data_IF_526916921948
#
_entry.id   IF_526916921948
#
_cell.length_a   1.000
_cell.length_b   1.000
_cell.length_c   1.000
_cell.angle_alpha   90.00
_cell.angle_beta   90.00
_cell.angle_gamma   90.00
#
_symmetry.space_group_name_H-M   'P 1'
#
loop_
_entity.id
_entity.type
_entity.pdbx_description
1 polymer ?
#
# COMPACT_ATOMS: atom_id res chain seq x y z
N UNK A 1 4.89 -25.66 3.59
CA UNK A 1 3.85 -24.40 4.50
C UNK A 1 2.88 -25.37 4.58
N UNK A 2 2.43 -25.22 5.85
CA UNK A 2 0.61 -25.96 5.95
C UNK A 2 -0.24 -24.74 6.20
N UNK A 3 -0.20 -23.94 6.92
CA UNK A 3 -1.87 -22.81 7.01
C UNK A 3 -0.80 -21.38 6.88
N UNK A 4 -1.35 -20.71 5.68
CA UNK A 4 -1.26 -19.47 5.92
C UNK A 4 -1.96 -18.28 6.32
N UNK A 5 -1.51 -17.55 7.20
CA UNK A 5 -2.06 -16.69 8.36
C UNK A 5 -1.31 -15.31 7.88
N UNK A 6 -2.39 -14.30 8.02
CA UNK A 6 -2.45 -12.92 7.60
C UNK A 6 -3.61 -11.81 8.63
N UNK A 7 -3.51 -11.16 9.06
CA UNK A 7 -3.92 -9.72 9.42
C UNK A 7 -4.52 -8.86 8.41
N UNK A 8 -5.64 -8.68 7.72
CA UNK A 8 -6.40 -8.11 6.16
C UNK A 8 -7.32 -8.26 6.31
N UNK A 9 -8.73 -7.20 6.31
CA UNK A 9 -9.41 -7.53 5.36
C UNK A 9 -9.18 -6.55 3.94
N UNK A 10 -8.31 -6.14 3.37
CA UNK A 10 -8.51 -5.28 2.66
C UNK A 10 -7.43 -6.41 1.08
N UNK A 11 -7.26 -5.44 0.25
CA UNK A 11 -6.33 -6.07 -0.87
C UNK A 11 -5.44 -7.38 -0.71
N UNK A 12 -4.74 -7.12 0.55
CA UNK A 12 -3.98 -8.14 0.80
C UNK A 12 -4.33 -9.39 1.52
N UNK A 13 -5.68 -9.40 2.48
CA UNK A 13 -6.21 -10.02 2.63
C UNK A 13 -6.50 -11.28 1.65
N UNK A 14 -7.43 -10.60 0.76
CA UNK A 14 -8.15 -11.02 -0.41
C UNK A 14 -7.14 -11.60 -1.08
N UNK A 15 -6.17 -11.22 -1.81
CA UNK A 15 -4.71 -11.92 -2.41
C UNK A 15 -4.24 -13.04 -1.35
N UNK A 16 -4.46 -12.88 -0.39
CA UNK A 16 -3.70 -13.98 0.06
C UNK A 16 -4.86 -14.95 0.50
N UNK A 17 -5.99 -15.42 0.31
CA UNK A 17 -6.98 -15.95 0.34
C UNK A 17 -7.00 -16.56 -0.96
N UNK A 18 -7.46 -15.51 -1.61
CA UNK A 18 -7.26 -16.43 -2.90
C UNK A 18 -6.00 -17.23 -4.00
N UNK A 19 -4.95 -16.36 -3.43
CA UNK A 19 -3.68 -17.41 -3.63
C UNK A 19 -3.71 -18.56 -2.90
N UNK A 20 -4.05 -18.91 -1.46
CA UNK A 20 -3.59 -20.06 -0.94
C UNK A 20 -4.65 -21.01 -1.11
N UNK A 21 -6.02 -20.59 -1.81
CA UNK A 21 -6.79 -21.75 -2.20
C UNK A 21 -6.10 -21.96 -3.82
N UNK A 22 -5.93 -21.32 -4.53
CA UNK A 22 -5.21 -21.79 -6.07
C UNK A 22 -4.49 -22.58 -5.79
N UNK A 23 -3.46 -22.73 -4.73
CA UNK A 23 -2.32 -23.42 -4.60
C UNK A 23 -3.07 -24.81 -3.73
N UNK A 24 -4.30 -24.91 -3.13
CA UNK A 24 -4.86 -25.85 -2.20
C UNK A 24 -4.28 -25.73 -0.59
N UNK A 25 -4.10 -24.66 -0.30
CA UNK A 25 -3.66 -24.36 1.34
C UNK A 25 -4.39 -23.75 1.81
N UNK A 26 -4.66 -24.09 3.15
CA UNK A 26 -5.65 -23.58 3.92
C UNK A 26 -4.97 -22.34 4.60
N UNK A 27 -6.08 -20.93 4.25
CA UNK A 27 -5.89 -19.36 4.90
C UNK A 27 -6.67 -19.30 6.23
N UNK A 28 -6.18 -18.52 6.76
CA UNK A 28 -6.52 -18.16 8.00
C UNK A 28 -6.20 -16.50 7.95
N UNK A 29 -7.30 -15.83 8.50
CA UNK A 29 -7.27 -14.35 8.19
C UNK A 29 -8.10 -13.67 9.46
N UNK A 30 -7.52 -13.31 10.17
CA UNK A 30 -7.57 -12.13 11.17
C UNK A 30 -7.63 -10.88 11.17
N UNK A 31 -9.28 -10.41 11.63
CA UNK A 31 -9.72 -9.04 11.12
C UNK A 31 -10.32 -8.53 12.01
N UNK A 32 -10.60 -6.92 12.78
CA UNK A 32 -11.49 -6.41 13.74
C UNK A 32 -12.86 -6.96 13.13
N UNK A 33 -13.83 -7.14 14.17
CA UNK A 33 -14.86 -7.32 14.30
C UNK A 33 -15.92 -6.35 13.08
N UNK A 34 -15.11 -5.03 13.54
CA UNK A 34 -16.01 -3.70 13.06
C UNK A 34 -15.72 -4.07 11.10
N UNK A 35 -15.01 -4.81 10.40
CA UNK A 35 -14.55 -5.23 9.27
C UNK A 35 -15.56 -5.03 8.39
N UNK A 36 -15.93 -4.26 7.19
CA UNK A 36 -16.68 -4.49 6.18
C UNK A 36 -17.26 -5.94 5.91
N UNK A 37 -18.71 -6.15 5.73
CA UNK A 37 -19.13 -7.27 5.89
C UNK A 37 -18.89 -7.68 4.48
N UNK A 38 -19.10 -7.01 3.12
CA UNK A 38 -18.71 -7.03 2.26
C UNK A 38 -16.93 -7.85 1.49
N UNK A 39 -15.98 -7.20 2.74
CA UNK A 39 -14.56 -7.76 2.65
C UNK A 39 -14.33 -8.96 3.07
N UNK A 40 -15.27 -9.48 4.46
CA UNK A 40 -15.11 -10.49 5.13
C UNK A 40 -16.32 -11.37 4.33
N UNK A 41 -16.80 -11.23 3.25
CA UNK A 41 -17.83 -12.65 2.52
C UNK A 41 -16.55 -12.86 1.07
N UNK A 42 -15.70 -11.51 0.69
CA UNK A 42 -14.49 -12.32 -0.40
C UNK A 42 -13.79 -13.19 0.03
N UNK A 43 -13.62 -13.16 1.47
CA UNK A 43 -12.60 -13.82 2.20
C UNK A 43 -12.92 -15.51 2.34
N UNK A 44 -14.40 -15.40 2.76
CA UNK A 44 -14.95 -16.49 2.89
C UNK A 44 -14.81 -17.17 1.66
N UNK A 45 -15.72 -16.42 0.62
CA UNK A 45 -15.82 -16.64 -0.99
C UNK A 45 -14.47 -17.92 -1.13
N UNK A 46 -13.21 -17.18 -1.30
CA UNK A 46 -12.24 -17.76 -1.45
C UNK A 46 -11.42 -18.66 -0.33
N UNK A 47 -12.77 -19.63 0.57
CA UNK A 47 -12.57 -20.21 1.25
C UNK A 47 -11.64 -19.98 2.69
N UNK A 48 -10.89 -19.11 2.57
CA UNK A 48 -10.14 -18.62 4.13
C UNK A 48 -11.21 -18.80 4.79
N UNK A 49 -10.24 -19.18 6.38
CA UNK A 49 -11.04 -19.40 7.82
C UNK A 49 -10.68 -17.81 7.86
N UNK A 50 -12.27 -17.08 8.38
CA UNK A 50 -12.09 -15.31 9.07
C UNK A 50 -12.32 -15.22 10.54
N UNK A 51 -11.12 -15.32 11.35
CA UNK A 51 -11.63 -14.41 12.74
C UNK A 51 -11.81 -13.17 12.80
N UNK A 52 -12.84 -12.81 13.67
CA UNK A 52 -12.88 -11.56 13.90
C UNK A 52 -12.76 -11.31 15.42
N UNK A 53 -11.73 -10.46 15.12
CA UNK A 53 -11.15 -10.07 16.62
C UNK A 53 -12.30 -8.97 17.24
N UNK A 54 -12.24 -9.06 18.76
CA UNK A 54 -12.80 -8.17 19.15
C UNK A 54 -11.65 -7.13 19.73
N UNK A 55 -11.50 -6.11 18.95
CA UNK A 55 -10.75 -4.96 18.52
C UNK A 55 -9.98 -4.48 17.64
N UNK A 56 -8.42 -3.92 17.48
CA UNK A 56 -8.16 -2.98 16.44
C UNK A 56 -7.52 -3.89 15.60
N UNK A 57 -6.83 -2.94 14.39
CA UNK A 57 -6.30 -3.46 13.59
C UNK A 57 -5.14 -3.88 13.88
N UNK A 58 -4.01 -3.50 14.68
CA UNK A 58 -3.36 -3.73 15.68
C UNK A 58 -3.13 -4.66 16.54
N UNK A 59 -4.22 -5.11 17.31
CA UNK A 59 -4.24 -6.18 17.93
C UNK A 59 -4.92 -7.45 17.02
N UNK A 60 -5.59 -7.54 16.02
CA UNK A 60 -5.56 -8.46 14.95
C UNK A 60 -5.11 -8.91 14.41
N UNK A 61 -3.52 -7.87 14.10
CA UNK A 61 -2.06 -7.93 13.12
C UNK A 61 -0.97 -8.90 14.84
N UNK A 62 -0.95 -8.03 16.02
CA UNK A 62 -0.40 -8.78 17.19
C UNK A 62 -0.70 -9.99 17.50
N UNK A 63 -1.81 -10.65 17.25
CA UNK A 63 -2.82 -12.34 17.54
C UNK A 63 -2.16 -13.10 16.58
N UNK A 64 -2.25 -12.25 15.44
CA UNK A 64 -1.61 -13.27 14.15
C UNK A 64 -0.23 -14.04 14.01
N UNK A 65 0.67 -12.62 14.59
CA UNK A 65 2.18 -13.19 15.02
C UNK A 65 2.01 -14.16 16.04
N UNK A 66 1.42 -14.06 17.24
CA UNK A 66 1.15 -15.09 18.79
C UNK A 66 0.80 -16.31 17.96
N UNK A 67 -0.26 -16.35 16.91
CA UNK A 67 -0.14 -17.69 16.57
C UNK A 67 0.37 -18.29 15.72
N UNK A 68 1.08 -17.71 14.74
CA UNK A 68 2.15 -18.29 14.26
C UNK A 68 3.17 -18.54 14.75
N UNK A 69 3.44 -18.11 15.92
CA UNK A 69 4.55 -18.89 16.52
C UNK A 69 4.43 -20.13 17.48
N UNK A 70 2.95 -20.02 18.44
CA UNK A 70 1.99 -20.84 18.87
C UNK A 70 2.09 -22.06 17.93
N UNK A 71 1.55 -22.28 16.55
CA UNK A 71 1.08 -22.98 15.90
C UNK A 71 1.72 -23.30 14.67
N UNK A 72 3.20 -22.70 14.43
CA UNK A 72 3.74 -22.62 13.54
C UNK A 72 3.62 -22.66 11.79
N UNK A 73 2.32 -21.61 11.59
CA UNK A 73 1.75 -20.83 10.29
C UNK A 73 2.61 -20.07 10.04
N UNK A 74 2.36 -19.98 8.77
CA UNK A 74 3.44 -19.33 7.86
C UNK A 74 2.82 -17.61 7.62
N UNK A 75 3.36 -16.73 8.19
CA UNK A 75 2.87 -15.26 8.77
C UNK A 75 3.24 -14.67 7.41
N UNK A 76 2.10 -14.16 6.70
CA UNK A 76 2.18 -13.03 5.71
C UNK A 76 1.93 -11.53 5.75
N UNK A 77 2.11 -11.18 6.55
CA UNK A 77 1.59 -9.65 7.39
C UNK A 77 2.75 -9.00 6.57
N UNK A 78 2.52 -7.72 5.71
CA UNK A 78 2.68 -7.05 5.70
C UNK A 78 3.62 -6.22 6.77
N UNK A 79 5.09 -5.64 6.38
CA UNK A 79 5.76 -5.02 7.38
C UNK A 79 6.68 -6.44 8.58
N UNK A 80 6.06 -7.65 8.53
CA UNK A 80 6.52 -8.64 9.46
C UNK A 80 7.16 -9.84 8.43
N UNK A 81 6.65 -10.10 7.20
CA UNK A 81 7.33 -10.96 6.36
C UNK A 81 8.29 -10.08 5.12
N UNK A 82 9.22 -10.30 5.03
CA UNK A 82 10.48 -9.27 4.15
C UNK A 82 9.87 -9.92 2.67
N UNK A 83 9.51 -11.22 2.03
CA UNK A 83 8.96 -11.50 0.99
C UNK A 83 7.30 -10.79 0.19
N UNK A 84 6.62 -10.01 1.26
CA UNK A 84 5.82 -9.50 0.88
C UNK A 84 6.23 -7.94 0.03
N UNK A 85 7.38 -7.55 -0.09
CA UNK A 85 8.19 -6.59 -0.58
C UNK A 85 8.57 -7.33 -2.28
N UNK A 86 8.85 -8.15 -1.52
CA UNK A 86 9.79 -9.04 -3.08
C UNK A 86 8.14 -9.33 -4.17
N UNK A 87 7.43 -9.80 -3.65
CA UNK A 87 5.98 -9.79 -4.48
C UNK A 87 5.52 -8.08 -4.95
N UNK A 88 5.86 -7.38 -4.39
CA UNK A 88 5.46 -6.08 -5.21
C UNK A 88 6.05 -5.07 -6.03
N UNK A 89 7.84 -5.89 -5.80
CA UNK A 89 8.57 -5.47 -6.67
C UNK A 89 8.12 -5.50 -8.52
N UNK A 90 7.29 -6.29 -8.44
CA UNK A 90 7.03 -6.62 -9.83
C UNK A 90 6.01 -5.42 -10.16
N UNK A 91 5.57 -4.60 -9.84
CA UNK A 91 4.69 -3.48 -10.25
C UNK A 91 6.09 -2.59 -10.99
N UNK A 92 7.47 -2.32 -10.44
CA UNK A 92 8.20 -1.38 -11.01
C UNK A 92 8.74 -1.97 -12.23
N UNK A 93 8.68 -3.49 -12.57
CA UNK A 93 8.85 -4.15 -13.89
C UNK A 93 8.44 -4.17 -14.85
N UNK A 94 6.92 -4.11 -14.39
CA UNK A 94 5.90 -3.71 -15.53
C UNK A 94 6.19 -2.07 -15.64
N UNK A 95 5.95 -1.56 -15.20
CA UNK A 95 6.54 0.25 -15.41
C UNK A 95 7.40 0.14 -15.95
N UNK A 96 8.37 -0.39 -16.52
CA UNK A 96 9.99 -0.28 -16.77
C UNK A 96 9.17 -0.52 -18.02
N UNK A 97 9.22 -2.15 -18.40
CA UNK A 97 7.92 -2.61 -19.72
C UNK A 97 7.20 -2.26 -20.41
N UNK A 98 6.57 -1.16 -20.00
CA UNK A 98 5.65 -0.67 -20.83
C UNK A 98 6.27 0.86 -20.99
N UNK A 99 6.83 1.80 -20.18
CA UNK A 99 7.08 2.98 -20.18
C UNK A 99 8.49 2.92 -20.51
N UNK A 100 8.89 2.26 -20.16
CA UNK A 100 10.62 3.10 -19.93
C UNK A 100 11.54 2.25 -21.00
N UNK A 101 11.52 1.24 -21.22
CA UNK A 101 12.03 0.36 -21.85
C UNK A 101 12.02 0.49 -23.70
N UNK A 102 11.00 0.94 -23.57
CA UNK A 102 10.52 1.33 -25.24
C UNK A 102 11.64 2.82 -25.66
N UNK A 103 12.14 3.04 -24.91
CA UNK A 103 12.60 4.41 -25.14
C UNK A 103 12.56 5.87 -24.89
N UNK A 104 11.20 6.04 -24.86
CA UNK A 104 10.20 7.09 -25.04
C UNK A 104 10.27 8.28 -24.12
N UNK A 105 10.64 7.40 -22.93
CA UNK A 105 10.73 8.44 -21.35
C UNK A 105 11.67 7.74 -20.74
N UNK A 106 12.68 8.93 -20.45
CA UNK A 106 13.87 9.03 -19.41
C UNK A 106 13.55 8.46 -18.10
N UNK A 107 13.79 7.32 -16.97
CA UNK A 107 13.67 7.17 -15.82
C UNK A 107 13.97 8.55 -14.63
N UNK A 108 14.57 8.84 -15.42
CA UNK A 108 15.11 10.36 -14.13
C UNK A 108 14.18 11.61 -14.35
N UNK A 109 13.03 11.62 -15.12
CA UNK A 109 12.17 12.69 -15.82
C UNK A 109 10.56 11.68 -15.23
N UNK A 110 10.84 11.13 -14.55
CA UNK A 110 9.52 10.39 -14.07
C UNK A 110 9.30 10.73 -12.89
N UNK A 111 7.88 11.32 -12.46
CA UNK A 111 7.71 10.78 -10.97
C UNK A 111 6.43 9.68 -11.03
N UNK A 112 6.54 8.76 -9.86
CA UNK A 112 5.40 7.71 -9.74
C UNK A 112 4.85 7.96 -8.44
N UNK A 113 3.57 8.34 -8.40
CA UNK A 113 2.73 8.91 -7.38
C UNK A 113 1.99 7.33 -6.79
N UNK A 114 2.12 7.02 -5.62
CA UNK A 114 1.87 5.88 -4.76
C UNK A 114 1.31 6.15 -3.81
N UNK A 115 -0.02 5.23 -3.65
CA UNK A 115 -0.92 5.74 -2.25
C UNK A 115 -0.27 4.74 -1.17
N UNK A 116 0.11 5.11 -0.20
CA UNK A 116 0.75 4.83 1.06
C UNK A 116 0.29 4.38 2.79
N UNK A 117 -0.17 3.44 2.83
CA UNK A 117 -0.75 3.16 4.03
C UNK A 117 1.07 2.71 5.22
N UNK A 118 0.60 1.38 5.53
CA UNK A 118 2.04 0.75 6.02
C UNK A 118 3.83 1.65 5.18
N UNK A 119 3.56 1.56 3.61
CA UNK A 119 4.41 1.90 2.75
C UNK A 119 5.51 0.76 2.66
N UNK A 120 4.60 -0.59 2.58
CA UNK A 120 5.44 -1.75 1.46
C UNK A 120 5.04 -1.35 0.19
N UNK A 121 3.68 -1.01 -0.36
CA UNK A 121 3.77 -0.66 -1.47
C UNK A 121 5.27 -0.15 -2.37
N UNK A 122 5.06 1.34 -1.95
CA UNK A 122 6.70 2.11 -2.24
C UNK A 122 7.71 1.78 -1.95
N UNK A 123 8.28 1.05 -0.68
CA UNK A 123 9.29 0.19 -0.79
C UNK A 123 9.79 -0.88 -1.49
N UNK A 124 8.42 -1.43 -1.99
CA UNK A 124 8.28 -2.84 -2.72
C UNK A 124 8.98 -1.88 -4.74
N UNK A 125 8.26 -0.92 -5.02
CA UNK A 125 8.30 -0.47 -5.56
C UNK A 125 9.76 0.20 -6.30
N UNK A 126 10.03 0.43 -5.34
CA UNK A 126 11.50 1.19 -5.06
C UNK A 126 12.77 0.31 -5.11
N UNK A 127 12.54 -0.96 -4.60
CA UNK A 127 13.14 -2.15 -4.61
C UNK A 127 13.19 -2.78 -5.74
N UNK A 128 11.89 -2.82 -7.12
CA UNK A 128 12.28 -3.10 -8.27
C UNK A 128 13.14 -2.24 -8.99
N UNK A 129 13.01 -0.67 -8.94
CA UNK A 129 13.72 -0.20 -9.65
C UNK A 129 15.16 0.28 -9.35
N UNK A 130 15.41 -0.21 -7.94
CA UNK A 130 17.07 -0.62 -7.40
C UNK A 130 17.23 -1.78 -8.29
N UNK A 131 16.78 -3.07 -8.31
CA UNK A 131 17.01 -4.28 -9.22
C UNK A 131 17.21 -4.32 -10.40
N UNK A 132 16.54 -3.05 -11.20
CA UNK A 132 16.71 -2.37 -12.38
C UNK A 132 18.18 -1.56 -12.66
N UNK A 133 18.27 -1.00 -11.63
CA UNK A 133 19.57 0.13 -11.55
C UNK A 133 20.90 -0.86 -11.40
N UNK A 134 20.89 -1.84 -10.30
CA UNK A 134 21.62 -2.85 -10.38
C UNK A 134 22.23 -3.91 -11.69
N UNK A 135 21.27 -4.22 -12.29
CA UNK A 135 21.05 -4.93 -13.77
C UNK A 135 21.80 -4.18 -14.86
N UNK A 136 21.84 -2.50 -14.30
CA UNK A 136 22.15 -1.52 -15.57
C UNK A 136 21.00 -1.26 -16.49
N UNK A 137 19.79 -1.79 -16.47
CA UNK A 137 18.78 -1.43 -17.34
C UNK A 137 18.46 -0.38 -17.17
N UNK A 138 18.32 0.92 -16.26
CA UNK A 138 18.00 1.71 -15.87
C UNK A 138 19.30 2.89 -15.18
N UNK A 139 19.64 3.77 -16.32
CA UNK A 139 20.74 4.53 -15.56
C UNK A 139 20.12 5.33 -14.15
N UNK A 140 19.19 5.92 -14.05
CA UNK A 140 18.54 6.51 -12.21
C UNK A 140 17.19 6.05 -12.29
N UNK A 141 16.92 6.17 -10.71
CA UNK A 141 15.81 5.51 -10.54
C UNK A 141 14.99 7.53 -10.89
N UNK A 142 13.47 6.45 -11.11
CA UNK A 142 12.74 7.53 -10.88
C UNK A 142 11.96 7.98 -9.38
N UNK A 143 11.82 8.80 -9.85
CA UNK A 143 11.31 9.71 -8.32
C UNK A 143 9.58 9.72 -7.62
N UNK A 144 9.90 8.98 -6.45
CA UNK A 144 8.73 8.53 -5.99
C UNK A 144 7.99 9.31 -5.03
N UNK A 145 6.73 9.84 -5.14
CA UNK A 145 6.05 10.49 -4.56
C UNK A 145 4.53 9.60 -4.01
N UNK A 146 4.88 9.43 -2.12
CA UNK A 146 4.16 8.72 -1.44
C UNK A 146 2.79 9.39 -1.38
N UNK A 147 2.14 9.10 -1.70
CA UNK A 147 0.76 10.25 -1.30
C UNK A 147 -0.23 9.46 0.33
N UNK A 148 -0.30 10.29 0.93
CA UNK A 148 -1.14 9.91 2.30
C UNK A 148 -2.30 10.78 2.43
N UNK A 149 -3.43 10.34 3.20
CA UNK A 149 -4.92 10.71 3.71
C UNK A 149 -3.88 12.20 4.38
N UNK A 150 -4.32 13.29 4.90
CA UNK A 150 -4.11 14.33 5.43
C UNK A 150 -4.90 12.95 7.13
N UNK A 151 -5.82 12.77 7.12
CA UNK A 151 -6.00 11.64 8.62
C UNK A 151 -5.46 10.20 9.11
N UNK A 152 -4.72 10.32 7.95
CA UNK A 152 -3.53 9.07 7.89
C UNK A 152 -2.02 9.18 7.33
N UNK A 153 -1.45 10.48 7.65
CA UNK A 153 -0.08 10.96 7.45
C UNK A 153 1.01 11.06 8.08
N UNK A 154 1.27 9.63 8.77
CA UNK A 154 2.17 9.33 9.76
C UNK A 154 3.76 9.73 9.25
N UNK A 155 3.81 8.54 8.24
CA UNK A 155 5.12 8.96 7.38
C UNK A 155 5.39 10.23 6.91
N UNK A 156 4.21 11.00 6.31
CA UNK A 156 4.85 12.42 5.11
C UNK A 156 4.82 13.43 6.72
N UNK A 157 4.74 13.31 7.42
CA UNK A 157 5.10 14.08 8.90
C UNK A 157 6.67 14.00 9.37
N UNK A 158 7.07 12.92 9.39
CA UNK A 158 8.08 12.44 10.07
C UNK A 158 9.07 12.46 8.45
N UNK A 159 8.87 12.85 7.33
CA UNK A 159 9.70 13.34 6.07
C UNK A 159 9.50 14.58 6.25
N UNK A 160 8.26 15.00 6.00
CA UNK A 160 8.31 17.00 6.72
C UNK A 160 9.56 17.08 7.76
N UNK A 161 9.46 16.93 8.52
CA UNK A 161 10.26 17.20 9.67
C UNK A 161 11.41 16.67 10.10
N UNK A 162 12.40 15.70 8.73
CA UNK A 162 13.39 15.54 8.38
C UNK A 162 14.24 14.31 9.68
N UNK A 163 12.89 13.70 10.38
CA UNK A 163 13.22 12.40 11.04
C UNK A 163 13.36 11.02 10.82
N UNK A 164 13.61 10.19 10.77
CA UNK A 164 13.55 8.99 10.90
C UNK A 164 12.20 7.88 11.98
N UNK A 165 12.00 8.52 13.06
CA UNK A 165 11.00 8.52 14.07
C UNK A 165 9.86 9.04 13.44
N UNK A 166 8.73 7.93 13.05
CA UNK A 166 7.71 7.58 12.84
C UNK A 166 6.61 7.30 13.97
N UNK A 167 6.10 8.36 14.49
CA UNK A 167 5.06 8.64 15.66
C UNK A 167 3.18 8.07 14.99
N UNK A 168 2.91 7.34 15.89
CA UNK A 168 1.63 7.43 15.84
C UNK A 168 0.75 8.17 15.24
N UNK A 169 -0.33 7.96 14.57
CA UNK A 169 -1.48 8.45 14.57
C UNK A 169 -3.29 8.11 14.86
N UNK A 170 -4.14 8.79 15.25
CA UNK A 170 -5.53 8.25 14.72
C UNK A 170 -5.72 8.38 13.85
N UNK A 171 -5.56 6.91 12.65
CA UNK A 171 -5.63 7.21 11.36
C UNK A 171 -7.54 7.10 11.29
N UNK A 172 -8.06 7.78 10.41
CA UNK A 172 -9.19 8.21 10.39
C UNK A 172 -9.28 9.20 8.74
N UNK A 173 -9.88 7.74 7.71
CA UNK A 173 -10.27 8.48 6.00
C UNK A 173 -11.11 7.72 5.45
N UNK A 174 -11.80 8.16 4.42
CA UNK A 174 -12.39 6.98 3.95
C UNK A 174 -12.02 6.69 2.35
N UNK A 175 -10.28 6.54 2.67
CA UNK A 175 -9.55 5.38 2.01
C UNK A 175 -8.83 4.38 3.01
N UNK A 176 -9.59 3.46 3.25
CA UNK A 176 -9.71 2.38 4.00
C UNK A 176 -8.52 1.49 4.31
N UNK A 177 -7.92 1.53 2.90
CA UNK A 177 -6.63 0.27 2.75
C UNK A 177 -5.64 1.33 2.94
N UNK A 178 -5.49 2.52 3.19
CA UNK A 178 -3.89 3.16 3.40
C UNK A 178 -4.27 4.18 4.99
N UNK A 179 -5.36 3.16 5.44
CA UNK A 179 -5.65 3.77 7.60
C UNK A 179 -4.80 3.21 8.30
N UNK A 180 -3.89 3.24 8.62
CA UNK A 180 -3.04 3.14 9.47
C UNK A 180 -2.65 4.00 10.70
N UNK A 181 -2.45 3.52 11.99
CA UNK A 181 -2.23 4.48 12.96
C UNK A 181 -0.72 4.62 13.09
N UNK A 182 0.00 3.27 12.61
CA UNK A 182 1.67 3.12 13.07
C UNK A 182 1.85 2.05 11.70
N UNK A 183 2.67 2.23 10.91
CA UNK A 183 2.85 1.88 9.17
C UNK A 183 4.14 1.04 9.59
N UNK A 184 4.02 -0.25 9.32
CA UNK A 184 4.82 -1.49 9.86
C UNK A 184 6.15 -1.06 8.69
N UNK A 185 5.96 -0.88 7.48
CA UNK A 185 7.41 -0.52 6.79
C UNK A 185 7.44 0.96 6.74
N UNK A 186 6.67 1.75 7.58
CA UNK A 186 7.22 3.42 7.18
C UNK A 186 8.74 3.37 7.15
N UNK A 187 9.71 3.30 8.06
CA UNK A 187 10.65 3.38 8.06
C UNK A 187 11.88 3.21 6.32
N UNK A 188 11.22 2.19 5.91
CA UNK A 188 11.41 1.31 4.56
C UNK A 188 11.35 2.62 3.63
N UNK A 189 9.57 3.07 3.65
CA UNK A 189 9.59 3.81 2.78
C UNK A 189 10.08 5.54 2.89
N UNK A 190 10.27 5.72 4.08
CA UNK A 190 10.82 6.93 4.45
C UNK A 190 12.19 6.94 3.57
N UNK A 191 13.32 5.66 3.60
CA UNK A 191 14.07 5.74 3.11
C UNK A 191 14.05 5.80 1.55
N UNK A 192 12.77 4.80 1.26
CA UNK A 192 13.18 4.61 -0.26
C UNK A 192 12.79 5.89 -0.95
N UNK A 193 11.67 7.06 -0.21
CA UNK A 193 11.33 8.36 -1.08
C UNK A 193 12.74 9.06 -0.77
N UNK A 194 13.40 9.11 -0.28
CA UNK A 194 14.55 9.71 0.31
C UNK A 194 15.62 9.45 -1.02
N UNK A 195 15.83 7.93 -0.92
CA UNK A 195 17.18 7.68 -1.78
C UNK A 195 16.91 7.82 -3.64
N UNK A 196 15.35 7.94 -4.02
CA UNK A 196 14.91 8.56 -5.06
C UNK A 196 14.89 9.71 -5.24
N UNK A 197 15.02 10.81 -4.41
CA UNK A 197 14.96 11.92 -4.76
C UNK A 197 13.51 12.64 -4.21
N UNK A 198 12.79 11.55 -4.35
CA UNK A 198 11.06 11.84 -3.87
C UNK A 198 10.71 13.06 -2.68
N UNK A 199 9.36 12.52 -2.64
CA UNK A 199 8.73 13.41 -1.56
C UNK A 199 7.47 12.52 -1.48
N UNK A 200 6.53 13.28 -0.23
CA UNK A 200 5.26 13.11 0.04
C UNK A 200 4.21 14.04 -0.09
N UNK A 201 2.93 13.80 -0.22
CA UNK A 201 1.82 14.84 -0.47
C UNK A 201 1.31 14.51 0.34
N UNK A 202 0.02 15.07 1.14
CA UNK A 202 -0.94 14.94 2.01
C UNK A 202 -2.05 15.11 1.26
N UNK A 203 -3.52 14.59 1.32
CA UNK A 203 -4.38 14.56 0.30
C UNK A 203 -5.58 14.95 1.33
N UNK A 204 -6.82 15.33 1.03
CA UNK A 204 -7.72 15.51 1.58
C UNK A 204 -8.77 14.06 1.31
N UNK A 205 -10.09 14.16 2.24
CA UNK A 205 -10.72 12.86 1.98
C UNK A 205 -11.94 13.39 0.50
N UNK A 206 -12.02 15.09 0.67
CA UNK A 206 -12.65 15.31 -0.41
C UNK A 206 -11.76 15.13 -1.67
N UNK A 207 -10.97 16.11 -1.78
CA UNK A 207 -10.05 15.18 -2.76
C UNK A 207 -9.62 14.30 -3.78
N UNK A 208 -9.68 12.87 -2.47
CA UNK A 208 -9.64 11.21 -3.20
C UNK A 208 -11.27 11.15 -3.11
N UNK A 209 -11.99 11.68 -2.91
CA UNK A 209 -13.43 11.26 -3.24
C UNK A 209 -13.47 11.99 -5.04
N UNK A 210 -12.95 13.29 -5.39
CA UNK A 210 -13.20 14.00 -6.29
C UNK A 210 -12.69 13.06 -7.48
N UNK A 211 -11.11 12.70 -7.11
CA UNK A 211 -10.40 11.71 -7.98
C UNK A 211 -10.84 10.73 -8.99
N UNK A 212 -12.32 9.89 -7.81
CA UNK A 212 -12.95 8.68 -8.33
C UNK A 212 -13.28 9.23 -9.83
N UNK A 213 -14.24 10.06 -9.79
CA UNK A 213 -15.16 10.20 -11.10
C UNK A 213 -14.32 10.84 -11.68
N UNK A 214 -13.25 11.37 -11.88
CA UNK A 214 -11.78 12.01 -12.92
C UNK A 214 -11.41 10.64 -13.59
N UNK A 215 -11.01 9.97 -12.50
CA UNK A 215 -10.72 8.21 -13.05
C UNK A 215 -11.58 8.05 -13.99
N UNK A 216 -12.88 7.87 -13.56
CA UNK A 216 -14.04 7.43 -13.93
C UNK A 216 -13.97 7.49 -15.30
N UNK A 217 -14.08 8.61 -15.80
CA UNK A 217 -14.58 9.48 -16.88
C UNK A 217 -13.69 9.02 -18.04
N UNK A 218 -12.41 8.87 -17.57
CA UNK A 218 -10.89 7.77 -18.24
C UNK A 218 -11.34 6.28 -18.46
N UNK A 219 -12.44 5.73 -17.80
CA UNK A 219 -12.50 4.26 -17.87
C UNK A 219 -11.99 3.27 -17.06
N UNK A 220 -11.33 4.26 -15.64
CA UNK A 220 -10.48 3.60 -14.70
C UNK A 220 -11.61 3.83 -13.58
N UNK A 221 -12.35 2.84 -13.10
CA UNK A 221 -12.85 2.46 -11.56
C UNK A 221 -11.72 1.61 -10.32
N UNK A 222 -11.79 2.64 -9.37
CA UNK A 222 -10.54 2.52 -8.23
C UNK A 222 -11.64 2.69 -6.98
N UNK A 223 -10.99 2.17 -5.89
CA UNK A 223 -11.25 2.25 -4.55
C UNK A 223 -10.66 3.80 -4.11
N UNK A 224 -11.43 4.63 -3.39
CA UNK A 224 -10.69 5.52 -2.61
C UNK A 224 -8.74 5.44 -2.23
N UNK A 225 -8.30 4.63 -1.26
CA UNK A 225 -7.17 4.33 -1.75
C UNK A 225 -6.61 4.49 -3.08
N UNK A 226 -6.94 4.01 -4.14
CA UNK A 226 -6.05 4.01 -4.89
C UNK A 226 -6.14 5.36 -5.73
N UNK A 227 -7.39 6.06 -5.92
CA UNK A 227 -8.00 7.44 -6.15
C UNK A 227 -6.89 8.38 -5.44
N UNK A 228 -6.28 8.72 -4.19
CA UNK A 228 -5.46 8.78 -3.61
C UNK A 228 -3.64 9.65 -4.40
N UNK A 229 -3.61 8.05 -5.29
CA UNK A 229 -2.35 8.73 -5.78
C UNK A 229 -2.86 9.84 -7.14
N UNK A 230 -4.25 9.76 -7.49
CA UNK A 230 -4.62 10.66 -8.61
C UNK A 230 -4.80 11.88 -8.20
N UNK A 231 -5.24 12.12 -6.86
CA UNK A 231 -5.24 13.47 -5.98
C UNK A 231 -4.01 14.22 -5.58
N UNK A 232 -3.10 13.28 -4.99
CA UNK A 232 -1.84 13.99 -4.96
C UNK A 232 -1.01 14.14 -6.07
N UNK A 233 -1.33 13.73 -7.22
CA UNK A 233 -0.85 14.44 -8.33
C UNK A 233 -1.42 15.87 -9.01
N UNK A 234 -2.60 15.70 -9.00
CA UNK A 234 -3.36 17.18 -8.69
C UNK A 234 -3.45 17.65 -7.81
N UNK A 235 -3.10 17.96 -6.95
CA UNK A 235 -2.46 18.94 -5.96
C UNK A 235 -1.23 19.32 -5.68
N UNK A 236 -0.48 18.52 -6.96
CA UNK A 236 0.89 19.12 -6.78
C UNK A 236 1.16 19.95 -8.24
N UNK A 237 -0.07 19.59 -8.86
CA UNK A 237 0.55 20.02 -10.31
C UNK A 237 -0.30 21.89 -9.86
N UNK A 238 -1.01 22.07 -8.93
CA UNK A 238 -1.23 23.51 -8.62
C UNK A 238 -2.82 23.16 -9.52
N UNK A 239 -3.73 22.19 -9.15
CA UNK A 239 -4.72 21.89 -9.54
C UNK A 239 -5.59 22.35 -7.96
N UNK A 240 -5.97 23.35 -7.62
CA UNK A 240 -6.98 23.85 -7.00
C UNK A 240 -8.52 23.06 -7.80
N UNK A 241 -9.28 22.08 -6.90
CA UNK A 241 -10.65 21.87 -6.84
C UNK A 241 -11.71 22.51 -7.38
N UNK A 242 -11.77 22.83 -8.67
CA UNK A 242 -12.98 24.02 -9.01
C UNK A 242 -14.22 23.32 -8.19
N UNK A 243 -14.05 24.42 -7.32
CA UNK A 243 -15.51 24.30 -6.53
C UNK A 243 -16.58 25.02 -7.39
N UNK A 244 -17.22 23.85 -8.58
CA UNK A 244 -18.45 24.52 -9.20
C UNK A 244 -19.17 23.66 -8.52
N UNK A 245 -20.71 24.72 -8.30
CA UNK A 245 -21.82 24.28 -7.30
C UNK A 245 -22.26 23.19 -8.10
#
# INVERSE_FOLDING_TARGET
>A
IGTIVAASTGNAGAATACMAASVGLPAIILAPRSAPPAKVAQLLAFGAQVFLVEGTYDEAFDLSIQASDAFGWYNRNTGYNPFTVEGKKTAAFEIWEQLISTGKVNPAEITIYIPVGDGNIISGIAKGFKDLLRLGWIDQLPRLAGVQAEGSAAIARAFAAGTDQILPVQAQTVADSISVDLPRDGSRALKSVRESGGFFVTVTDEEILHAIPELGSSGLFVEPAAAAAWAGLRRREGGAVAHEP
#
